data_IF_697804782928
#
_entry.id   IF_697804782928
#
_cell.length_a   1.000
_cell.length_b   1.000
_cell.length_c   1.000
_cell.angle_alpha   90.00
_cell.angle_beta   90.00
_cell.angle_gamma   90.00
#
_symmetry.space_group_name_H-M   'P 1'
#
loop_
_entity.id
_entity.type
_entity.pdbx_description
1 polymer ?
#
# COMPACT_ATOMS: atom_id res chain seq x y z
N UNK A 1 -5.95 -1.02 19.62
CA UNK A 1 -6.20 -1.59 18.05
C UNK A 1 -5.25 -0.07 17.46
N UNK A 2 -6.57 1.01 17.17
CA UNK A 2 -6.08 1.83 16.27
C UNK A 2 -5.07 2.60 16.55
N UNK A 3 -4.45 2.72 17.88
CA UNK A 3 -3.32 3.80 18.33
C UNK A 3 -2.05 3.21 17.88
N UNK A 4 -1.80 1.94 17.27
CA UNK A 4 -0.85 1.85 16.72
C UNK A 4 -1.15 1.53 15.42
N UNK A 5 -2.12 1.65 14.90
CA UNK A 5 -1.89 2.01 13.28
C UNK A 5 -1.85 3.59 12.88
N UNK A 6 -1.90 4.36 14.14
CA UNK A 6 -1.57 6.09 14.04
C UNK A 6 0.09 6.45 14.35
N UNK A 7 0.58 5.43 15.26
CA UNK A 7 1.92 5.35 15.33
C UNK A 7 2.65 4.97 14.39
N UNK A 8 2.37 4.11 13.23
CA UNK A 8 3.09 3.69 12.51
C UNK A 8 2.93 4.88 11.08
N UNK A 9 1.55 5.46 10.83
CA UNK A 9 1.28 6.39 10.22
C UNK A 9 1.94 7.34 10.27
N UNK A 10 2.43 7.91 11.81
CA UNK A 10 3.10 9.39 12.29
C UNK A 10 4.59 9.00 11.40
N UNK A 11 5.34 7.49 11.73
CA UNK A 11 6.87 6.77 11.67
C UNK A 11 6.70 7.31 9.99
N UNK A 12 6.00 7.07 9.11
CA UNK A 12 6.44 7.59 7.67
C UNK A 12 7.24 8.83 7.09
N UNK A 13 7.23 9.77 7.99
CA UNK A 13 7.91 10.78 7.39
C UNK A 13 9.17 10.71 8.38
N UNK A 14 9.21 9.98 8.93
CA UNK A 14 10.68 9.92 9.63
C UNK A 14 11.33 8.60 8.78
N UNK A 15 10.95 8.14 8.52
CA UNK A 15 11.30 6.40 7.49
C UNK A 15 11.62 7.13 6.02
N UNK A 16 10.83 8.09 5.79
CA UNK A 16 10.99 9.15 4.72
C UNK A 16 12.09 10.09 4.53
N UNK A 17 12.74 10.13 5.64
CA UNK A 17 13.98 11.31 5.89
C UNK A 17 15.24 10.27 5.90
N UNK A 18 15.17 8.94 6.58
CA UNK A 18 16.22 8.36 6.27
C UNK A 18 16.53 7.49 5.34
N UNK A 19 15.54 7.10 4.43
CA UNK A 19 15.46 6.36 2.72
C UNK A 19 14.48 6.83 1.69
N UNK A 20 15.15 6.66 0.73
CA UNK A 20 14.33 6.84 -0.48
C UNK A 20 13.00 6.07 -0.05
N UNK A 21 11.88 7.20 -0.88
CA UNK A 21 10.63 7.27 -1.10
C UNK A 21 9.64 6.12 -1.82
N UNK A 22 10.55 4.99 -2.72
CA UNK A 22 10.45 4.09 -3.24
C UNK A 22 10.97 3.13 -2.20
N UNK A 23 12.28 3.02 -1.64
CA UNK A 23 12.44 1.97 -0.58
C UNK A 23 11.36 1.69 0.70
N UNK A 24 10.90 3.06 1.15
CA UNK A 24 10.19 2.66 2.39
C UNK A 24 8.69 2.07 1.92
N UNK A 25 8.69 2.24 0.41
CA UNK A 25 7.21 1.84 -0.11
C UNK A 25 7.55 0.56 -0.35
N UNK A 26 8.62 -0.02 -0.69
CA UNK A 26 8.83 -1.88 -0.77
C UNK A 26 8.73 -2.31 0.22
N UNK A 27 9.23 -1.27 1.50
CA UNK A 27 9.96 -2.24 2.39
C UNK A 27 8.67 -2.22 3.55
N UNK A 28 7.91 -1.52 3.00
CA UNK A 28 6.04 -1.57 4.12
C UNK A 28 5.64 -2.44 3.67
N UNK A 29 5.66 -2.70 2.07
CA UNK A 29 4.47 -3.84 1.34
C UNK A 29 5.67 -5.51 1.76
N UNK A 30 6.75 -5.06 1.97
CA UNK A 30 7.92 -6.30 1.88
C UNK A 30 7.21 -6.60 3.44
N UNK A 31 7.25 -5.42 4.90
CA UNK A 31 6.72 -6.09 5.96
C UNK A 31 5.24 -6.36 5.99
N UNK A 32 4.40 -5.84 5.50
CA UNK A 32 3.15 -6.39 5.40
C UNK A 32 3.33 -7.90 4.87
N UNK A 33 3.60 -8.65 3.86
CA UNK A 33 3.95 -9.92 3.68
C UNK A 33 4.57 -10.67 4.71
N UNK A 34 5.27 -10.56 4.98
CA UNK A 34 6.20 -10.95 5.83
C UNK A 34 5.22 -10.64 7.42
N UNK A 35 4.28 -9.71 7.67
CA UNK A 35 3.47 -10.19 8.50
C UNK A 35 2.62 -10.84 8.79
N UNK A 36 1.96 -11.33 7.79
CA UNK A 36 0.64 -12.10 6.77
C UNK A 36 1.60 -13.40 6.99
N UNK A 37 2.41 -13.60 6.71
CA UNK A 37 3.65 -14.94 6.66
C UNK A 37 3.62 -15.58 7.90
N UNK A 38 3.91 -15.00 9.03
CA UNK A 38 4.14 -15.09 10.04
C UNK A 38 3.07 -15.43 10.58
N UNK A 39 1.81 -15.03 10.57
CA UNK A 39 0.76 -15.24 10.46
C UNK A 39 0.42 -16.59 10.68
N UNK A 40 0.47 -17.01 8.74
CA UNK A 40 0.23 -18.24 8.54
C UNK A 40 1.07 -19.18 9.27
N UNK A 41 2.14 -18.96 9.71
CA UNK A 41 3.48 -20.23 10.53
C UNK A 41 2.72 -19.75 12.10
N UNK A 42 2.17 -19.38 12.57
CA UNK A 42 1.96 -18.81 13.82
C UNK A 42 0.84 -20.00 14.36
N UNK A 43 0.36 -20.95 13.60
CA UNK A 43 -0.65 -21.69 14.21
C UNK A 43 -1.58 -21.72 15.47
N UNK A 44 -1.28 -22.26 16.68
CA UNK A 44 -2.13 -21.96 18.00
C UNK A 44 -1.19 -21.26 18.43
N UNK A 45 -0.71 -20.59 18.35
CA UNK A 45 -0.16 -19.46 19.49
C UNK A 45 -0.41 -18.44 19.74
N UNK A 46 -1.40 -17.92 20.06
CA UNK A 46 -2.25 -16.64 20.14
C UNK A 46 -1.36 -15.04 20.28
N UNK A 47 0.01 -15.65 20.93
CA UNK A 47 0.77 -14.52 21.07
C UNK A 47 1.94 -14.05 19.50
N UNK A 48 1.90 -15.21 19.09
CA UNK A 48 3.21 -14.83 17.66
C UNK A 48 1.55 -14.60 16.66
N UNK A 49 0.77 -14.88 16.42
CA UNK A 49 -0.71 -14.22 15.83
C UNK A 49 -0.79 -12.72 15.81
N UNK A 50 -0.87 -12.56 17.21
CA UNK A 50 -0.85 -11.03 17.78
C UNK A 50 0.46 -10.12 16.90
N UNK A 51 1.72 -10.75 17.36
CA UNK A 51 2.61 -10.49 16.61
C UNK A 51 2.78 -10.25 15.35
N UNK A 52 2.42 -11.32 14.31
CA UNK A 52 2.28 -11.18 13.20
C UNK A 52 1.13 -10.19 12.54
N UNK A 53 0.09 -9.87 13.20
CA UNK A 53 -1.17 -9.49 12.90
C UNK A 53 -0.26 -7.36 13.39
N UNK A 54 0.12 -7.18 14.30
CA UNK A 54 0.51 -5.86 14.63
C UNK A 54 1.36 -5.83 13.12
N UNK A 55 2.54 -6.39 12.92
CA UNK A 55 3.29 -5.88 11.91
C UNK A 55 3.01 -6.29 11.07
N UNK A 56 1.72 -6.66 10.32
CA UNK A 56 1.17 -6.76 8.89
C UNK A 56 0.34 -5.31 8.74
N UNK A 57 -0.23 -5.34 10.28
CA UNK A 57 -1.21 -3.60 9.50
C UNK A 57 -0.42 -2.46 9.71
N UNK A 58 0.95 -2.66 10.33
CA UNK A 58 2.13 -1.19 10.11
C UNK A 58 2.37 -0.97 9.32
N UNK A 59 2.95 -2.08 8.28
CA UNK A 59 2.98 -2.24 6.92
C UNK A 59 2.28 -1.54 5.90
N UNK A 60 0.48 -2.28 6.03
CA UNK A 60 -0.26 -2.07 5.34
C UNK A 60 -0.27 -0.14 5.54
N UNK A 61 -0.64 0.15 6.69
CA UNK A 61 -0.79 1.68 7.12
C UNK A 61 0.17 2.66 6.41
N UNK A 62 1.53 2.30 6.69
CA UNK A 62 2.16 2.98 5.99
C UNK A 62 2.43 2.80 4.46
N UNK A 63 1.83 1.70 3.46
CA UNK A 63 1.57 1.34 2.11
C UNK A 63 0.74 2.24 1.90
N UNK A 64 -0.45 2.46 2.67
CA UNK A 64 -1.84 3.33 2.32
C UNK A 64 -1.18 4.99 2.23
N UNK A 65 -0.24 5.25 3.30
CA UNK A 65 -0.38 6.70 3.01
C UNK A 65 0.90 7.29 2.25
N UNK A 66 1.83 5.84 1.59
CA UNK A 66 2.96 7.00 0.63
C UNK A 66 2.38 7.48 -0.83
N UNK A 67 1.33 6.87 -1.96
CA UNK A 67 0.91 7.12 -2.55
C UNK A 67 0.25 8.81 -2.24
N UNK A 68 -0.29 9.03 -1.14
CA UNK A 68 -0.23 10.16 -1.15
C UNK A 68 0.62 11.59 -0.99
N UNK A 69 1.64 11.12 -0.42
CA UNK A 69 2.90 11.62 -0.23
C UNK A 69 3.55 11.68 -2.18
N UNK A 70 3.49 10.81 -2.43
CA UNK A 70 4.07 11.00 -3.74
C UNK A 70 3.19 12.03 -4.50
N UNK A 71 2.23 11.74 -4.64
CA UNK A 71 1.03 12.69 -5.76
C UNK A 71 1.41 14.43 -5.71
N UNK A 72 1.99 14.69 -4.49
CA UNK A 72 2.76 16.06 -4.45
C UNK A 72 4.16 16.34 -5.50
N UNK A 73 4.65 15.75 -5.59
CA UNK A 73 5.96 15.38 -6.50
C UNK A 73 5.64 15.04 -8.10
N UNK A 74 4.49 14.28 -8.09
CA UNK A 74 3.98 13.58 -9.52
C UNK A 74 3.47 15.14 -10.38
N UNK A 75 2.60 15.71 -9.36
CA UNK A 75 1.81 17.49 -9.94
C UNK A 75 3.24 17.67 -9.74
N UNK A 76 4.28 18.42 -9.25
CA UNK A 76 5.23 18.99 -9.73
C UNK A 76 5.67 18.64 -10.95
N UNK A 77 6.10 16.98 -10.89
CA UNK A 77 6.60 16.75 -12.31
C UNK A 77 5.67 17.37 -13.54
N UNK A 78 4.02 17.29 -13.57
CA UNK A 78 3.65 17.60 -14.23
C UNK A 78 3.50 18.71 -14.87
N UNK A 79 3.77 19.35 -14.12
CA UNK A 79 3.84 21.02 -14.00
C UNK A 79 5.09 21.67 -14.82
N UNK A 80 6.59 20.48 -14.61
CA UNK A 80 7.94 20.72 -14.90
C UNK A 80 7.51 20.65 -16.53
N UNK A 81 7.07 19.45 -17.34
CA UNK A 81 6.97 19.01 -18.30
C UNK A 81 5.80 19.41 -19.51
N UNK A 82 4.58 19.52 -18.43
CA UNK A 82 3.40 19.99 -19.88
C UNK A 82 3.20 21.71 -19.25
N UNK A 83 4.04 22.27 -18.11
CA UNK A 83 3.51 23.87 -17.63
C UNK A 83 2.08 23.70 -16.96
N UNK A 84 1.00 22.34 -17.04
CA UNK A 84 -0.03 22.71 -16.37
C UNK A 84 -0.13 22.00 -15.08
N UNK A 85 -0.53 22.39 -13.76
CA UNK A 85 -0.81 22.40 -12.82
C UNK A 85 -1.85 21.55 -12.31
N UNK A 86 -2.27 20.56 -12.45
CA UNK A 86 -3.31 19.20 -12.46
C UNK A 86 -3.79 18.71 -10.88
N UNK A 87 -2.89 19.05 -9.93
CA UNK A 87 -3.20 18.59 -8.94
C UNK A 87 -4.22 18.17 -8.26
N UNK A 88 -5.76 18.71 -8.80
CA UNK A 88 -7.29 18.68 -8.09
C UNK A 88 -7.44 16.87 -8.97
N UNK A 89 -7.07 16.79 -10.57
CA UNK A 89 -7.20 15.96 -11.44
C UNK A 89 -6.23 14.98 -11.07
N UNK A 90 -5.56 14.98 -10.62
CA UNK A 90 -4.51 13.31 -10.07
C UNK A 90 -4.98 13.22 -9.07
N UNK A 91 -5.11 13.98 -8.05
CA UNK A 91 -5.58 13.59 -6.65
C UNK A 91 -6.88 12.88 -6.92
N UNK A 92 -7.56 13.49 -7.34
CA UNK A 92 -9.54 12.87 -7.65
C UNK A 92 -9.14 11.23 -8.19
N UNK A 93 -8.57 11.04 -9.51
CA UNK A 93 -8.84 10.23 -10.62
C UNK A 93 -7.31 9.07 -9.73
N UNK A 94 -6.19 9.83 -9.52
CA UNK A 94 -5.34 8.74 -9.11
C UNK A 94 -5.31 8.20 -7.80
N UNK A 95 -5.79 8.81 -6.77
CA UNK A 95 -5.98 8.55 -5.30
C UNK A 95 -7.48 8.34 -5.26
N UNK A 96 -8.49 8.61 -5.28
CA UNK A 96 -9.87 8.39 -5.03
C UNK A 96 -11.05 7.31 -5.70
N UNK A 97 -10.65 7.46 -6.95
CA UNK A 97 -11.11 6.79 -8.08
C UNK A 97 -10.31 4.74 -7.88
N UNK A 98 -9.58 5.40 -8.17
CA UNK A 98 -8.04 4.00 -8.01
C UNK A 98 -8.12 3.44 -6.52
N UNK A 99 -8.62 3.97 -5.32
CA UNK A 99 -8.92 3.61 -4.16
C UNK A 99 -10.10 2.76 -3.89
N UNK A 100 -11.64 3.13 -4.53
CA UNK A 100 -13.08 2.84 -4.63
C UNK A 100 -12.99 1.77 -5.39
N UNK A 101 -12.74 1.62 -6.81
CA UNK A 101 -12.27 0.67 -7.65
C UNK A 101 -11.51 -0.78 -7.20
N UNK A 102 -10.32 -0.12 -6.83
CA UNK A 102 -9.23 -1.31 -6.09
C UNK A 102 -10.17 -1.88 -4.58
N UNK A 103 -10.75 -1.65 -3.87
CA UNK A 103 -11.46 -1.75 -3.10
C UNK A 103 -12.76 -2.58 -2.98
N UNK A 104 -13.28 -2.15 -4.67
CA UNK A 104 -14.64 -3.04 -5.03
C UNK A 104 -14.06 -4.58 -5.70
N UNK A 105 -12.95 -4.71 -6.10
CA UNK A 105 -12.55 -5.42 -6.84
C UNK A 105 -11.75 -5.81 -5.68
N UNK A 106 -11.48 -6.04 -4.51
CA UNK A 106 -10.94 -6.56 -3.41
C UNK A 106 -11.79 -7.13 -2.69
N UNK A 107 -13.09 -6.51 -2.50
CA UNK A 107 -14.08 -7.77 -2.51
C UNK A 107 -14.84 -8.68 -2.68
N UNK A 108 -14.84 -8.42 -4.12
CA UNK A 108 -15.57 -9.32 -4.66
C UNK A 108 -14.42 -10.65 -4.86
N UNK A 109 -13.07 -10.34 -5.05
CA UNK A 109 -12.32 -11.87 -5.16
C UNK A 109 -12.85 -12.31 -4.12
N UNK A 110 -12.48 -12.29 -2.91
CA UNK A 110 -11.99 -13.14 -2.06
C UNK A 110 -13.62 -13.71 -1.74
N UNK A 111 -14.70 -13.18 -2.13
CA UNK A 111 -16.10 -13.60 -1.74
C UNK A 111 -16.49 -14.55 -2.46
N UNK A 112 -16.04 -14.60 -3.59
CA UNK A 112 -16.34 -15.57 -4.87
C UNK A 112 -15.47 -17.25 -4.77
N UNK A 113 -14.24 -16.55 -4.12
CA UNK A 113 -13.18 -17.70 -3.85
C UNK A 113 -13.96 -18.56 -2.72
N UNK A 114 -14.47 -18.24 -1.59
CA UNK A 114 -15.43 -18.15 0.08
C UNK A 114 -16.46 -18.86 -0.60
N UNK A 115 -17.31 -18.30 -1.66
CA UNK A 115 -18.45 -19.06 -2.51
C UNK A 115 -17.89 -20.45 -3.15
N UNK A 116 -17.03 -20.45 -3.81
CA UNK A 116 -16.69 -21.89 -4.30
C UNK A 116 -16.36 -22.84 -3.36
N UNK A 117 -15.47 -22.06 -2.17
CA UNK A 117 -15.27 -23.78 -1.13
C UNK A 117 -16.38 -23.98 -0.50
N UNK A 118 -17.77 -23.22 -0.62
CA UNK A 118 -18.75 -23.31 0.36
C UNK A 118 -19.32 -23.02 1.59
N UNK A 119 -18.44 -21.55 1.73
CA UNK A 119 -18.80 -21.08 2.39
C UNK A 119 -20.33 -20.39 2.87
N UNK A 120 -20.88 -21.12 4.31
CA UNK A 120 -22.29 -20.93 4.43
C UNK A 120 -22.02 -19.89 5.83
N UNK A 121 -22.27 -18.64 6.03
CA UNK A 121 -22.41 -17.53 6.74
C UNK A 121 -23.47 -17.76 8.10
N UNK A 122 -22.86 -18.02 9.25
CA UNK A 122 -23.52 -18.82 10.69
C UNK A 122 -23.63 -19.86 10.54
N UNK A 123 -22.87 -20.69 10.39
CA UNK A 123 -23.22 -22.57 10.34
C UNK A 123 -21.43 -22.36 10.98
N UNK A 124 -21.96 -24.04 11.77
CA UNK A 124 -20.32 -24.77 11.67
C UNK A 124 -19.54 -25.09 10.62
N UNK A 125 -18.20 -24.12 9.93
CA UNK A 125 -17.52 -24.71 8.69
C UNK A 125 -16.68 -25.88 8.73
N UNK A 126 -17.22 -26.99 7.49
CA UNK A 126 -16.32 -28.13 7.12
C UNK A 126 -15.15 -27.66 6.94
N UNK A 127 -14.21 -28.44 7.22
CA UNK A 127 -12.31 -28.23 7.08
C UNK A 127 -12.24 -27.60 5.44
N UNK A 128 -13.03 -27.79 4.49
CA UNK A 128 -12.23 -27.33 3.51
C UNK A 128 -13.00 -25.76 3.38
N UNK A 129 -13.98 -25.01 4.05
CA UNK A 129 -14.04 -23.96 3.89
C UNK A 129 -13.56 -23.10 5.01
N UNK A 130 -13.01 -23.50 5.59
CA UNK A 130 -12.10 -23.17 6.75
C UNK A 130 -10.46 -23.07 5.52
N UNK A 131 -9.92 -23.82 5.13
CA UNK A 131 -8.96 -23.67 3.98
C UNK A 131 -9.37 -22.73 2.81
N UNK A 132 -10.18 -22.25 2.69
CA UNK A 132 -10.88 -21.85 1.78
C UNK A 132 -10.70 -20.13 2.22
N UNK A 133 -10.92 -19.98 3.70
CA UNK A 133 -11.01 -18.42 4.27
C UNK A 133 -9.94 -18.05 4.49
N UNK A 134 -8.40 -19.09 4.66
CA UNK A 134 -6.86 -19.07 4.76
C UNK A 134 -6.60 -18.97 3.68
N UNK A 135 -7.07 -19.56 2.21
CA UNK A 135 -6.47 -19.02 0.59
C UNK A 135 -6.93 -17.55 0.38
N UNK A 136 -8.33 -17.26 1.01
CA UNK A 136 -8.72 -16.16 0.68
C UNK A 136 -8.27 -14.68 0.97
N UNK A 137 -7.60 -15.37 2.38
CA UNK A 137 -7.36 -13.70 3.48
C UNK A 137 -5.71 -13.59 2.86
N UNK A 138 -4.91 -14.95 3.18
CA UNK A 138 -3.68 -14.76 3.13
C UNK A 138 -2.83 -14.85 1.48
N UNK A 139 -3.18 -15.78 0.53
CA UNK A 139 -3.00 -16.01 -0.57
C UNK A 139 -3.25 -14.26 -1.42
N UNK A 140 -4.29 -14.10 -1.29
CA UNK A 140 -5.07 -13.15 -2.30
C UNK A 140 -4.04 -11.59 -1.81
N UNK A 141 -4.04 -11.72 -0.09
CA UNK A 141 -3.52 -9.94 0.13
C UNK A 141 -1.90 -10.32 -0.49
N UNK A 142 -1.34 -11.39 -0.17
CA UNK A 142 -0.20 -11.48 -0.46
C UNK A 142 0.49 -10.97 -2.45
N UNK A 143 -0.43 -12.05 -3.04
CA UNK A 143 -0.46 -11.79 -4.49
C UNK A 143 -0.69 -9.91 -4.56
N UNK A 144 -1.69 -9.75 -3.89
CA UNK A 144 -1.82 -8.20 -4.14
C UNK A 144 -1.18 -6.96 -4.11
N UNK A 145 -0.04 -7.54 -2.42
CA UNK A 145 0.99 -6.96 -2.26
C UNK A 145 2.35 -6.55 -3.34
N UNK A 146 2.18 -8.05 -3.46
CA UNK A 146 3.18 -8.34 -4.69
C UNK A 146 3.22 -7.74 -6.20
N UNK A 147 1.95 -7.78 -6.36
CA UNK A 147 1.47 -6.96 -7.81
C UNK A 147 1.44 -5.79 -7.30
N UNK A 148 1.88 -4.67 -6.25
CA UNK A 148 1.75 -3.37 -5.91
C UNK A 148 3.50 -3.30 -5.55
N UNK A 149 4.28 -3.85 -5.71
CA UNK A 149 6.09 -3.83 -5.85
C UNK A 149 5.99 -3.76 -7.51
N UNK A 150 5.69 -4.01 -8.29
CA UNK A 150 5.81 -4.99 -9.42
C UNK A 150 6.21 -3.37 -10.33
N UNK A 151 4.81 -2.14 -10.45
CA UNK A 151 5.12 -0.58 -10.48
C UNK A 151 6.47 0.38 -9.87
N UNK A 152 5.68 -0.36 -8.49
CA UNK A 152 7.30 0.46 -7.80
C UNK A 152 8.51 0.09 -8.03
N UNK A 153 9.09 -0.59 -8.98
CA UNK A 153 10.19 -1.03 -9.27
C UNK A 153 10.45 0.21 -10.08
N UNK A 154 9.47 0.54 -11.28
CA UNK A 154 9.93 1.37 -12.23
C UNK A 154 9.81 2.61 -11.89
N UNK A 155 9.22 2.73 -10.79
CA UNK A 155 9.12 4.36 -9.61
C UNK A 155 10.76 4.94 -9.49
N UNK A 156 11.70 3.97 -9.51
CA UNK A 156 12.94 3.95 -9.01
C UNK A 156 13.32 5.38 -10.22
N UNK A 157 13.06 5.09 -10.97
CA UNK A 157 14.10 5.92 -12.29
C UNK A 157 13.37 7.47 -12.61
N UNK A 158 11.96 7.38 -11.80
CA UNK A 158 11.44 8.87 -10.95
C UNK A 158 11.75 9.23 -10.74
N UNK A 159 11.90 8.58 -9.41
CA UNK A 159 12.80 8.92 -8.35
C UNK A 159 13.70 9.87 -8.47
N UNK A 160 14.83 9.43 -8.67
CA UNK A 160 16.36 10.02 -9.33
C UNK A 160 15.61 11.21 -10.04
N UNK A 161 14.96 11.62 -11.03
CA UNK A 161 14.51 12.82 -11.44
C UNK A 161 13.94 14.01 -11.24
N UNK A 162 13.22 13.12 -9.52
CA UNK A 162 12.50 13.98 -8.88
C UNK A 162 13.53 15.51 -8.44
N UNK A 163 14.98 15.20 -7.74
CA UNK A 163 15.46 15.98 -7.13
C UNK A 163 15.93 17.21 -8.65
N UNK A 164 16.17 16.54 -9.58
CA UNK A 164 16.42 17.49 -11.02
C UNK A 164 15.14 18.56 -11.16
N UNK A 165 14.32 17.87 -11.15
CA UNK A 165 12.54 18.16 -11.48
C UNK A 165 12.86 19.57 -10.66
N UNK A 166 12.94 19.45 -8.75
CA UNK A 166 12.71 20.14 -8.14
C UNK A 166 13.55 21.51 -7.80
N UNK A 167 15.02 20.97 -8.26
CA UNK A 167 16.18 22.33 -8.49
C UNK A 167 15.91 23.08 -9.76
N UNK A 168 14.85 22.60 -11.06
CA UNK A 168 14.31 23.30 -11.86
C UNK A 168 13.13 24.06 -11.65
N UNK A 169 12.83 23.45 -10.61
CA UNK A 169 11.30 24.02 -10.15
C UNK A 169 11.95 25.53 -9.00
N UNK A 170 12.58 25.55 -9.00
CA UNK A 170 13.11 26.17 -7.96
C UNK A 170 14.04 27.31 -8.61
N UNK A 171 14.62 27.04 -9.56
CA UNK A 171 15.26 28.02 -10.43
C UNK A 171 14.36 28.69 -11.55
N UNK A 172 13.20 28.14 -11.14
CA UNK A 172 11.93 29.13 -12.10
C UNK A 172 11.14 30.17 -11.38
N UNK A 173 11.41 29.61 -9.73
CA UNK A 173 10.64 30.52 -9.05
C UNK A 173 11.75 31.73 -8.46
N UNK A 174 12.78 31.59 -8.67
CA UNK A 174 14.01 32.71 -8.52
C UNK A 174 13.74 33.53 -9.53
N UNK A 175 13.47 33.39 -10.64
CA UNK A 175 13.96 34.04 -11.87
C UNK A 175 12.53 34.82 -12.09
N UNK A 176 11.36 34.62 -11.76
CA UNK A 176 10.43 35.48 -11.77
C UNK A 176 10.17 36.54 -10.26
N UNK A 177 10.97 36.22 -9.62
CA UNK A 177 11.17 37.59 -8.29
C UNK A 177 11.73 38.29 -9.20
#
# INVERSE_FOLDING_TARGET
>A
MASIQIIAMISVPFLTKLMSKQAVWIGALISAILGQAIMMMGGHHLVILMIGWIIANMGSRIACSMPFALLGSAVDYGKWKNGVVAAGLLTSIGSSFCLKLGSGIAGVIPTKIMASFGYIAGQAQTEKALTGINISFNWVTIIAFTLAILPLLFYKKYEQMEDTVQEAILKQGERKR
#
